data_IF_287809104468
#
_entry.id   IF_287809104468
#
_cell.length_a   1.000
_cell.length_b   1.000
_cell.length_c   1.000
_cell.angle_alpha   90.00
_cell.angle_beta   90.00
_cell.angle_gamma   90.00
#
_symmetry.space_group_name_H-M   'P 1'
#
loop_
_entity.id
_entity.type
_entity.pdbx_description
1 polymer ?
#
# COMPACT_ATOMS: atom_id res chain seq x y z
N UNK A 1 -54.27 0.49 -35.17
CA UNK A 1 -54.92 -1.45 -35.52
C UNK A 1 -53.34 -2.02 -34.87
N UNK A 2 -53.80 -1.63 -33.27
CA UNK A 2 -54.36 -1.54 -32.23
C UNK A 2 -53.68 -1.01 -31.19
N UNK A 3 -54.00 0.03 -30.46
CA UNK A 3 -54.86 0.02 -29.27
C UNK A 3 -54.47 -0.63 -27.80
N UNK A 4 -54.09 0.45 -27.18
CA UNK A 4 -54.53 0.98 -25.75
C UNK A 4 -54.04 -0.20 -24.58
N UNK A 5 -54.56 0.02 -22.95
CA UNK A 5 -54.18 1.56 -22.42
C UNK A 5 -53.88 1.08 -21.03
N UNK A 6 -53.39 2.52 -20.48
CA UNK A 6 -53.96 2.45 -18.66
C UNK A 6 -53.25 1.13 -17.60
N UNK A 7 -52.49 2.48 -16.84
CA UNK A 7 -52.64 2.66 -15.47
C UNK A 7 -53.05 2.07 -14.46
N UNK A 8 -53.08 2.49 -12.93
CA UNK A 8 -52.00 1.79 -12.14
C UNK A 8 -52.81 1.00 -10.69
N UNK A 9 -52.25 0.15 -10.10
CA UNK A 9 -52.34 0.08 -9.12
C UNK A 9 -51.90 0.06 -8.08
N UNK A 10 -52.93 0.05 -6.23
CA UNK A 10 -52.44 0.58 -5.05
C UNK A 10 -52.01 -0.03 -4.04
N UNK A 11 -51.05 0.46 -3.17
CA UNK A 11 -51.04 0.29 -1.63
C UNK A 11 -50.55 -0.82 -0.93
N UNK A 12 -49.12 -0.86 -0.59
CA UNK A 12 -48.86 -0.73 1.08
C UNK A 12 -49.22 -1.67 1.99
N UNK A 13 -48.38 -2.23 3.15
CA UNK A 13 -47.05 -1.73 3.57
C UNK A 13 -46.32 -3.18 3.59
N UNK A 14 -44.80 -3.01 3.66
CA UNK A 14 -44.16 -4.02 4.55
C UNK A 14 -42.96 -3.25 4.68
N UNK A 15 -42.55 -2.71 5.93
CA UNK A 15 -41.40 -3.30 6.99
C UNK A 15 -40.26 -2.91 6.35
N UNK A 16 -39.29 -2.24 6.56
CA UNK A 16 -38.07 -1.46 6.77
C UNK A 16 -36.89 -2.45 6.25
N UNK A 17 -35.49 -1.81 5.55
CA UNK A 17 -34.53 -1.74 6.43
C UNK A 17 -33.81 -0.64 5.99
N UNK A 18 -33.34 -0.41 7.34
CA UNK A 18 -32.46 0.70 7.92
C UNK A 18 -31.24 1.45 6.82
N UNK A 19 -31.00 2.21 5.97
CA UNK A 19 -30.08 2.66 5.26
C UNK A 19 -28.56 2.47 7.11
N UNK A 20 -27.77 1.35 6.45
CA UNK A 20 -27.18 1.06 7.29
C UNK A 20 -25.30 2.35 7.18
N UNK A 21 -25.63 3.24 7.79
CA UNK A 21 -24.86 4.50 7.62
C UNK A 21 -23.25 3.99 8.07
N UNK A 22 -21.83 3.77 7.53
CA UNK A 22 -21.27 3.60 7.25
C UNK A 22 -20.42 4.23 8.12
N UNK A 23 -20.46 3.48 9.31
CA UNK A 23 -19.94 3.88 10.82
C UNK A 23 -18.65 4.43 10.70
N UNK A 24 -18.08 5.27 10.41
CA UNK A 24 -16.70 5.75 10.49
C UNK A 24 -16.13 5.43 11.62
N UNK A 25 -15.09 4.08 11.44
CA UNK A 25 -14.39 4.10 13.12
C UNK A 25 -13.03 5.08 12.77
N UNK A 26 -13.62 6.07 13.90
CA UNK A 26 -12.20 7.37 14.26
C UNK A 26 -11.44 6.67 14.60
N UNK A 27 -10.58 6.74 13.31
CA UNK A 27 -8.55 6.50 13.74
C UNK A 27 -7.88 7.40 14.74
N UNK A 28 -7.99 6.52 15.61
CA UNK A 28 -7.48 7.37 16.87
C UNK A 28 -5.68 7.64 16.75
N UNK A 29 -5.32 8.80 16.92
CA UNK A 29 -3.77 9.11 16.41
C UNK A 29 -3.57 7.97 17.44
N UNK A 30 -1.68 7.43 17.35
CA UNK A 30 -0.84 7.01 18.40
C UNK A 30 -0.61 7.87 19.33
N UNK A 31 -1.10 8.15 20.75
CA UNK A 31 -0.40 8.99 21.61
C UNK A 31 1.17 8.74 21.61
N UNK A 32 2.19 9.27 21.43
CA UNK A 32 3.49 9.71 21.21
C UNK A 32 4.28 9.66 22.51
N UNK A 33 4.69 8.97 22.91
CA UNK A 33 4.99 9.01 24.69
C UNK A 33 6.44 9.50 24.10
N UNK A 34 7.25 10.10 24.28
CA UNK A 34 8.87 10.60 24.77
C UNK A 34 9.05 9.65 25.84
N UNK A 35 10.25 9.31 25.25
CA UNK A 35 11.05 8.48 26.25
C UNK A 35 11.39 7.31 26.78
N UNK A 36 10.30 6.17 26.36
CA UNK A 36 10.09 5.19 26.31
C UNK A 36 9.80 4.00 25.40
N UNK A 37 10.54 2.68 25.53
CA UNK A 37 10.18 1.41 24.78
C UNK A 37 8.47 1.34 25.07
N UNK A 38 7.87 1.13 23.82
CA UNK A 38 6.62 1.00 24.17
C UNK A 38 6.35 -0.92 24.03
N UNK A 39 6.29 -1.14 24.75
CA UNK A 39 5.69 -2.61 24.89
C UNK A 39 4.70 -2.98 24.92
N UNK A 40 4.73 -3.56 23.50
CA UNK A 40 3.30 -4.43 23.28
C UNK A 40 3.16 -5.30 24.14
N UNK A 41 1.74 -4.88 24.78
CA UNK A 41 1.02 -6.33 25.97
C UNK A 41 -0.40 -6.18 25.04
N UNK A 42 -1.00 -7.33 24.37
CA UNK A 42 -1.76 -7.83 24.33
C UNK A 42 -2.12 -8.81 23.71
N UNK A 43 -3.15 -9.52 24.41
CA UNK A 43 -3.66 -11.08 24.24
C UNK A 43 -2.90 -12.09 24.87
N UNK A 44 -1.89 -12.46 24.56
CA UNK A 44 -0.80 -13.42 25.39
C UNK A 44 0.35 -13.34 25.36
N UNK A 45 1.18 -12.87 26.39
CA UNK A 45 2.29 -13.04 26.73
C UNK A 45 2.78 -14.05 26.31
N UNK A 46 4.32 -13.76 25.37
CA UNK A 46 5.05 -14.54 25.33
C UNK A 46 5.53 -15.62 26.40
N UNK A 47 6.20 -17.12 26.64
CA UNK A 47 6.41 -17.48 27.16
C UNK A 47 7.40 -16.64 27.67
N UNK A 48 7.40 -17.34 29.69
CA UNK A 48 8.67 -16.38 30.24
C UNK A 48 8.34 -14.73 30.56
N UNK A 49 6.80 -14.49 29.55
CA UNK A 49 6.94 -12.96 30.15
C UNK A 49 7.98 -12.32 29.00
N UNK A 50 8.51 -12.31 28.16
CA UNK A 50 9.50 -11.59 27.51
C UNK A 50 8.71 -10.71 26.96
N UNK A 51 9.23 -9.17 27.41
CA UNK A 51 8.75 -8.03 26.60
C UNK A 51 9.42 -8.16 25.01
N UNK A 52 8.24 -7.15 24.21
CA UNK A 52 8.31 -7.07 22.69
C UNK A 52 7.93 -5.84 22.55
N UNK A 53 9.07 -4.69 21.99
CA UNK A 53 8.62 -3.73 21.21
C UNK A 53 7.15 -3.86 19.65
N UNK A 54 6.82 -2.74 20.31
CA UNK A 54 5.64 -2.39 18.68
C UNK A 54 6.61 -3.05 17.33
N UNK A 55 5.98 -3.26 16.49
CA UNK A 55 6.86 -2.93 15.41
C UNK A 55 6.72 -1.41 14.01
N UNK A 56 7.94 -0.81 13.55
CA UNK A 56 7.51 -0.06 12.86
C UNK A 56 6.59 -0.04 11.63
N UNK A 57 6.19 -1.62 11.40
CA UNK A 57 5.05 -1.77 10.54
C UNK A 57 3.92 -1.36 10.19
N UNK A 58 4.08 -0.41 9.14
CA UNK A 58 2.34 -0.02 8.47
C UNK A 58 1.69 -1.26 8.01
N UNK A 59 0.43 -1.46 8.50
CA UNK A 59 -0.21 -2.79 7.63
C UNK A 59 -1.49 -1.76 7.17
N UNK A 60 -1.58 -2.26 5.72
CA UNK A 60 -2.59 -1.80 5.22
C UNK A 60 -3.90 -2.32 5.56
N UNK A 61 -3.85 -3.51 5.22
CA UNK A 61 -4.87 -4.53 5.26
C UNK A 61 -4.53 -6.23 5.87
N UNK A 62 -5.49 -6.63 6.23
CA UNK A 62 -5.26 -8.04 6.34
C UNK A 62 -5.98 -8.98 5.64
N UNK A 63 -5.68 -10.07 5.38
CA UNK A 63 -6.03 -11.16 5.10
C UNK A 63 -6.57 -12.06 6.05
N UNK A 64 -7.55 -12.83 5.60
CA UNK A 64 -7.83 -14.09 6.76
C UNK A 64 -8.92 -14.97 5.92
N UNK A 65 -7.94 -15.34 4.70
CA UNK A 65 -9.30 -16.24 4.05
C UNK A 65 -8.54 -18.05 4.78
N UNK A 66 -7.27 -18.16 5.42
CA UNK A 66 -6.27 -19.33 5.14
C UNK A 66 -5.77 -18.53 6.37
N UNK A 67 -5.60 -17.90 8.17
CA UNK A 67 -5.31 -17.35 8.58
C UNK A 67 -4.90 -15.91 8.74
N UNK A 68 -4.21 -15.61 9.66
CA UNK A 68 -4.06 -14.18 9.76
C UNK A 68 -2.67 -13.38 9.13
N UNK A 69 -3.11 -12.96 7.67
CA UNK A 69 -1.91 -12.53 6.67
C UNK A 69 -1.76 -11.29 6.26
N UNK A 70 -1.36 -10.52 7.45
CA UNK A 70 -0.65 -8.67 7.03
C UNK A 70 -0.46 -8.33 5.64
N UNK A 71 -0.83 -7.50 5.10
CA UNK A 71 -0.64 -6.38 4.02
C UNK A 71 0.19 -5.91 4.23
N UNK A 72 1.37 -5.18 4.53
CA UNK A 72 1.89 -3.80 4.48
C UNK A 72 2.12 -2.79 3.84
N UNK A 73 2.30 -1.75 3.89
CA UNK A 73 2.49 -0.33 3.00
C UNK A 73 4.34 -0.88 2.59
N UNK A 74 4.78 -0.65 1.47
CA UNK A 74 5.80 -0.52 0.93
C UNK A 74 6.21 0.95 0.29
N UNK A 75 7.59 1.48 0.31
CA UNK A 75 8.06 2.58 -0.37
C UNK A 75 8.51 2.18 -1.92
N UNK A 76 7.78 0.93 -2.82
CA UNK A 76 8.04 0.72 -4.10
C UNK A 76 7.16 1.95 -4.53
N UNK A 77 8.23 2.28 -6.06
CA UNK A 77 6.95 2.96 -6.86
C UNK A 77 6.76 2.24 -8.08
N UNK A 78 5.65 1.27 -8.36
CA UNK A 78 5.26 0.67 -8.95
C UNK A 78 4.89 1.53 -10.24
N UNK A 79 4.92 1.49 -12.01
CA UNK A 79 5.07 1.97 -13.15
C UNK A 79 3.70 1.40 -13.33
N UNK A 80 3.94 -0.32 -13.81
CA UNK A 80 3.25 -1.33 -14.47
C UNK A 80 3.08 -2.59 -14.53
N UNK A 81 2.78 -3.21 -14.57
CA UNK A 81 2.52 -4.83 -14.20
C UNK A 81 2.58 -5.56 -15.47
N UNK A 82 3.66 -6.61 -15.59
CA UNK A 82 3.80 -7.54 -16.93
C UNK A 82 3.02 -8.70 -16.59
N UNK A 83 1.90 -9.34 -17.54
CA UNK A 83 1.93 -10.55 -17.68
C UNK A 83 2.41 -11.64 -18.39
N UNK A 84 2.91 -11.93 -17.70
CA UNK A 84 3.54 -13.42 -18.12
C UNK A 84 3.71 -14.82 -17.83
N UNK A 85 3.48 -14.63 -16.59
CA UNK A 85 3.25 -15.95 -15.64
C UNK A 85 2.47 -15.37 -14.31
N UNK A 86 1.27 -14.98 -14.14
CA UNK A 86 0.65 -14.03 -13.21
C UNK A 86 1.22 -12.22 -13.28
N UNK A 87 0.77 -11.69 -12.16
CA UNK A 87 1.13 -10.30 -12.23
C UNK A 87 2.74 -9.82 -11.52
N UNK A 88 3.75 -9.64 -12.42
CA UNK A 88 4.74 -9.16 -12.40
C UNK A 88 4.86 -7.59 -12.13
N UNK A 89 4.97 -6.96 -10.94
CA UNK A 89 4.91 -5.57 -11.21
C UNK A 89 6.44 -5.26 -11.36
N UNK A 90 6.90 -3.96 -12.64
CA UNK A 90 7.77 -3.42 -12.44
C UNK A 90 7.86 -1.73 -11.61
N UNK A 91 9.05 -1.65 -10.95
CA UNK A 91 9.37 -0.31 -10.23
C UNK A 91 10.41 0.34 -10.79
N UNK A 92 10.14 1.61 -11.02
CA UNK A 92 11.16 2.17 -11.29
C UNK A 92 12.41 2.48 -10.34
N UNK A 93 13.25 2.41 -11.55
CA UNK A 93 14.64 2.70 -10.67
C UNK A 93 15.18 3.69 -10.43
N UNK A 94 16.26 4.30 -10.02
CA UNK A 94 16.65 5.72 -9.58
C UNK A 94 18.15 5.71 -10.56
N UNK A 95 18.19 5.10 -11.45
CA UNK A 95 19.13 5.29 -12.37
C UNK A 95 18.89 6.51 -13.48
N UNK A 96 19.88 7.68 -13.59
CA UNK A 96 19.50 8.09 -15.02
C UNK A 96 20.29 7.33 -15.97
N UNK A 97 19.37 7.27 -17.20
CA UNK A 97 20.03 6.69 -18.46
C UNK A 97 20.33 7.80 -19.51
N UNK A 98 21.47 7.93 -20.05
CA UNK A 98 21.72 8.78 -21.06
C UNK A 98 21.30 8.54 -22.13
N UNK A 99 21.46 7.22 -22.53
CA UNK A 99 21.58 6.88 -23.59
C UNK A 99 21.07 5.07 -23.30
N UNK A 100 20.46 4.51 -24.91
CA UNK A 100 20.32 3.06 -25.02
C UNK A 100 20.28 2.85 -26.24
N UNK A 101 21.45 1.61 -26.44
CA UNK A 101 21.86 0.99 -27.49
C UNK A 101 20.63 -0.05 -27.92
N UNK A 102 20.04 -0.54 -29.07
CA UNK A 102 18.97 -1.52 -29.25
C UNK A 102 19.68 -2.73 -30.50
N UNK A 103 21.05 -2.64 -30.80
CA UNK A 103 21.74 -3.33 -31.31
C UNK A 103 21.49 -4.91 -30.88
N UNK A 104 22.07 -5.47 -29.82
CA UNK A 104 21.20 -6.78 -29.37
C UNK A 104 20.51 -6.53 -28.18
N UNK A 105 19.36 -5.99 -27.99
CA UNK A 105 18.49 -5.73 -27.29
C UNK A 105 18.44 -4.43 -26.33
N UNK A 106 17.51 -4.01 -25.66
CA UNK A 106 17.83 -2.79 -24.77
C UNK A 106 18.91 -2.66 -23.57
N UNK A 107 20.25 -2.18 -24.06
CA UNK A 107 20.72 -1.86 -23.14
C UNK A 107 21.14 -0.56 -22.49
N UNK A 108 20.70 -0.28 -21.27
CA UNK A 108 20.89 1.29 -20.59
C UNK A 108 22.45 1.73 -20.39
N UNK A 109 22.87 3.01 -20.81
CA UNK A 109 24.01 3.80 -20.33
C UNK A 109 23.96 4.58 -19.05
N UNK A 110 24.94 4.89 -18.47
CA UNK A 110 24.78 5.77 -17.31
C UNK A 110 25.58 6.98 -17.84
N UNK A 111 25.76 8.28 -17.35
CA UNK A 111 26.82 9.02 -17.55
C UNK A 111 27.87 8.89 -16.63
N UNK A 112 28.56 8.92 -17.29
CA UNK A 112 30.07 8.91 -16.59
C UNK A 112 30.37 10.21 -15.88
N UNK A 113 29.42 11.12 -16.40
CA UNK A 113 29.63 13.14 -15.95
C UNK A 113 29.39 12.95 -14.13
N UNK A 114 30.08 13.25 -13.50
CA UNK A 114 30.19 13.64 -11.89
C UNK A 114 29.38 14.90 -11.80
N UNK A 115 28.57 15.09 -11.46
CA UNK A 115 27.84 16.22 -11.47
C UNK A 115 28.23 17.62 -10.48
N UNK A 116 28.71 17.30 -9.46
CA UNK A 116 29.55 17.87 -8.38
C UNK A 116 31.03 17.39 -8.05
N UNK A 117 32.00 18.20 -8.97
CA UNK A 117 33.48 18.24 -8.59
C UNK A 117 33.95 18.80 -7.55
N UNK A 118 32.86 19.97 -6.96
CA UNK A 118 33.20 20.58 -5.93
C UNK A 118 32.98 19.29 -4.83
N UNK A 119 31.75 18.92 -4.64
CA UNK A 119 32.04 17.67 -3.62
C UNK A 119 32.91 17.01 -3.20
N UNK A 120 33.09 16.63 -4.17
CA UNK A 120 34.70 15.44 -4.63
C UNK A 120 35.60 16.09 -4.65
N UNK A 121 36.42 17.40 -4.57
CA UNK A 121 37.58 17.97 -4.12
C UNK A 121 37.20 18.62 -2.26
N UNK A 122 36.38 18.29 -2.21
CA UNK A 122 35.63 18.41 -0.72
C UNK A 122 36.61 17.29 0.40
N UNK A 123 36.30 16.59 -0.18
CA UNK A 123 36.94 14.77 0.50
C UNK A 123 38.52 14.51 0.45
N UNK A 124 39.47 15.56 -0.43
CA UNK A 124 40.60 15.34 -0.76
C UNK A 124 41.38 16.32 0.58
N UNK A 125 41.28 15.60 1.63
CA UNK A 125 41.56 16.73 2.93
C UNK A 125 42.54 15.54 3.38
#
# INVERSE_FOLDING_TARGET
KNTETNTPEKNTPEKGDKTVTATQSKEQEPKKQEGGLQVYQKGYPLPQNRPVESSHLKVFRTYNSMGIRPVTTSNLNITHSIVLSGNRPVTKGSLMISEQYSVMGNRPVASNEIEDIATLIGYLD
#
